data_IF_515943152265
#
_entry.id   IF_515943152265
#
_cell.length_a   1.000
_cell.length_b   1.000
_cell.length_c   1.000
_cell.angle_alpha   90.00
_cell.angle_beta   90.00
_cell.angle_gamma   90.00
#
_symmetry.space_group_name_H-M   'P 1'
#
loop_
_entity.id
_entity.type
_entity.pdbx_description
1 polymer ?
#
# COMPACT_ATOMS: atom_id res chain seq x y z
N UNK A 1 -19.10 35.87 34.22
CA UNK A 1 -18.16 34.91 34.51
C UNK A 1 -18.33 34.18 33.16
N UNK A 2 -16.73 34.12 33.10
CA UNK A 2 -16.16 33.63 32.13
C UNK A 2 -16.00 31.72 32.16
N UNK A 3 -16.76 31.67 31.40
CA UNK A 3 -17.15 30.27 31.22
C UNK A 3 -15.41 29.47 30.37
N UNK A 4 -14.61 29.29 31.36
CA UNK A 4 -13.50 28.36 30.60
C UNK A 4 -13.54 27.03 30.16
N UNK A 5 -13.86 26.14 29.38
CA UNK A 5 -13.84 25.07 28.16
C UNK A 5 -12.43 24.67 28.69
N UNK A 6 -11.80 23.09 29.00
CA UNK A 6 -10.68 22.38 29.24
C UNK A 6 -10.57 21.98 27.90
N UNK A 7 -9.33 21.96 27.70
CA UNK A 7 -8.91 21.57 26.37
C UNK A 7 -9.04 20.09 26.20
N UNK A 8 -9.29 19.75 25.55
CA UNK A 8 -9.71 18.16 25.28
C UNK A 8 -9.21 17.43 23.97
N UNK A 9 -8.23 16.86 23.69
CA UNK A 9 -7.03 16.42 22.84
C UNK A 9 -7.99 15.06 22.73
N UNK A 10 -8.18 14.43 21.16
CA UNK A 10 -8.78 12.63 21.05
C UNK A 10 -8.50 12.71 19.51
N UNK A 11 -7.39 12.19 19.51
CA UNK A 11 -6.93 11.92 17.67
C UNK A 11 -7.34 10.54 17.53
N UNK A 12 -8.59 10.17 16.54
CA UNK A 12 -8.55 8.58 16.19
C UNK A 12 -8.31 8.25 14.71
N UNK A 13 -7.60 6.98 14.64
CA UNK A 13 -7.28 6.91 13.47
C UNK A 13 -8.14 6.09 12.49
N UNK A 14 -8.79 5.84 11.43
CA UNK A 14 -9.60 5.31 10.49
C UNK A 14 -8.67 4.95 9.02
N UNK A 15 -8.47 3.41 8.78
CA UNK A 15 -8.55 3.02 8.00
C UNK A 15 -9.32 2.92 6.97
N UNK A 16 -9.52 3.91 5.60
CA UNK A 16 -9.64 3.26 4.45
C UNK A 16 -9.62 2.53 3.50
N UNK A 17 -9.60 1.29 3.02
CA UNK A 17 -9.24 0.69 2.32
C UNK A 17 -9.94 0.51 1.35
N UNK A 18 -9.07 0.26 0.07
CA UNK A 18 -9.86 0.12 -1.12
C UNK A 18 -9.56 -1.31 -1.95
N UNK A 19 -8.43 -1.80 -1.74
CA UNK A 19 -8.42 -3.10 -1.89
C UNK A 19 -8.23 -3.96 -0.40
N UNK A 20 -8.41 -5.11 -0.73
CA UNK A 20 -7.92 -6.35 0.17
C UNK A 20 -7.29 -7.36 -0.17
N UNK A 21 -6.37 -7.37 -0.78
CA UNK A 21 -5.05 -8.00 -1.40
C UNK A 21 -4.19 -7.44 -2.28
N UNK A 22 -3.16 -7.63 -2.43
CA UNK A 22 -2.28 -7.06 -2.97
C UNK A 22 -1.32 -8.16 -3.91
N UNK A 23 -0.96 -8.54 -4.55
CA UNK A 23 0.12 -9.13 -5.25
C UNK A 23 1.69 -9.12 -4.80
N UNK A 24 2.28 -9.97 -4.56
CA UNK A 24 3.57 -9.59 -3.78
C UNK A 24 4.73 -9.57 -5.48
N UNK A 25 5.03 -8.64 -4.58
CA UNK A 25 5.88 -7.39 -5.88
C UNK A 25 5.39 -6.41 -6.78
N UNK A 26 3.97 -6.26 -5.87
CA UNK A 26 3.52 -5.08 -6.74
C UNK A 26 3.27 -3.87 -5.45
N UNK A 27 2.17 -3.12 -5.31
CA UNK A 27 2.00 -2.01 -4.15
C UNK A 27 0.72 -1.55 -4.52
N UNK A 28 -0.07 -1.39 -3.21
CA UNK A 28 -1.31 -0.68 -3.40
C UNK A 28 -0.76 0.87 -2.10
N UNK A 29 -1.89 2.13 -3.07
CA UNK A 29 -2.21 2.89 -2.25
C UNK A 29 -3.59 3.07 -1.13
N UNK A 30 -3.67 3.14 0.19
CA UNK A 30 -4.52 3.55 1.01
C UNK A 30 -4.76 4.75 1.80
N UNK A 31 -5.63 4.73 1.99
CA UNK A 31 -5.57 5.79 2.99
C UNK A 31 -5.87 5.92 4.72
N UNK A 32 -4.82 6.49 5.26
CA UNK A 32 -5.34 6.56 7.15
C UNK A 32 -5.97 7.99 7.06
N UNK A 33 -7.35 7.96 7.39
CA UNK A 33 -7.88 9.16 8.18
C UNK A 33 -7.80 9.30 9.41
N UNK A 34 -7.44 10.71 10.13
CA UNK A 34 -6.90 11.00 11.05
C UNK A 34 -8.10 12.13 11.85
N UNK A 35 -9.76 11.79 12.52
CA UNK A 35 -10.23 12.18 13.16
C UNK A 35 -10.31 12.78 14.64
N UNK A 36 -10.14 14.25 14.43
CA UNK A 36 -9.90 15.18 15.58
C UNK A 36 -11.32 15.64 16.56
N UNK A 37 -11.59 14.50 17.24
CA UNK A 37 -12.57 14.22 17.84
C UNK A 37 -12.60 14.88 19.38
N UNK A 38 -11.65 16.12 19.38
CA UNK A 38 -11.19 16.98 20.45
C UNK A 38 -12.03 18.11 20.11
N UNK A 39 -11.78 19.24 20.98
CA UNK A 39 -12.28 20.59 21.14
C UNK A 39 -11.41 21.52 20.52
N UNK A 40 -10.67 21.17 20.72
CA UNK A 40 -8.80 22.29 20.40
C UNK A 40 -7.90 21.25 19.16
N UNK A 41 -7.20 22.78 18.07
CA UNK A 41 -6.20 21.58 17.18
C UNK A 41 -5.33 20.95 17.91
N UNK A 42 -5.27 19.44 17.22
CA UNK A 42 -4.34 18.29 17.47
C UNK A 42 -3.55 18.34 16.25
N UNK A 43 -2.05 17.20 16.31
CA UNK A 43 -1.75 16.65 15.36
C UNK A 43 -1.10 15.28 16.20
N UNK A 44 -0.74 14.62 14.92
CA UNK A 44 -0.14 13.30 14.92
C UNK A 44 1.47 13.73 15.43
N UNK A 45 1.86 13.51 16.41
CA UNK A 45 3.41 13.46 16.56
C UNK A 45 4.12 12.24 16.08
N UNK A 46 3.65 10.89 16.02
CA UNK A 46 3.85 10.31 15.25
C UNK A 46 2.93 9.12 14.72
N UNK A 47 3.10 8.56 13.60
CA UNK A 47 2.53 7.85 13.03
C UNK A 47 3.08 6.17 12.64
N UNK A 48 2.73 5.10 13.69
CA UNK A 48 3.48 3.90 12.96
C UNK A 48 2.80 2.79 12.74
N UNK A 49 3.07 1.88 12.05
CA UNK A 49 2.65 0.77 11.32
C UNK A 49 3.37 -0.74 12.24
N UNK A 50 2.59 -1.78 13.29
CA UNK A 50 2.93 -3.08 13.45
C UNK A 50 2.29 -3.75 12.37
N UNK A 51 3.25 -4.64 11.99
CA UNK A 51 3.14 -6.13 11.05
C UNK A 51 3.19 -7.06 11.47
N UNK A 52 2.25 -7.49 12.09
CA UNK A 52 2.54 -9.23 12.34
C UNK A 52 2.01 -10.39 11.65
N UNK A 53 3.03 -11.07 11.71
CA UNK A 53 3.37 -12.38 10.63
C UNK A 53 3.85 -11.98 9.09
N UNK A 54 4.01 -11.22 8.92
CA UNK A 54 4.36 -10.47 7.35
C UNK A 54 5.50 -9.88 7.50
N UNK A 55 6.94 -10.42 7.43
CA UNK A 55 8.10 -9.55 7.94
C UNK A 55 8.73 -9.41 6.02
N UNK A 56 8.02 -9.67 5.29
CA UNK A 56 8.15 -9.01 3.94
C UNK A 56 7.18 -8.35 3.55
N UNK A 57 6.69 -7.75 4.31
CA UNK A 57 5.35 -6.15 4.33
C UNK A 57 6.18 -5.09 4.53
N UNK A 58 6.03 -4.47 3.51
CA UNK A 58 6.64 -2.54 4.02
C UNK A 58 4.78 -1.77 3.63
N UNK A 59 5.50 -0.73 4.87
CA UNK A 59 4.54 0.46 4.88
C UNK A 59 5.24 1.42 5.00
N UNK A 60 5.14 2.79 3.50
CA UNK A 60 5.62 3.98 3.32
C UNK A 60 4.58 5.07 3.91
N UNK A 61 5.07 5.95 3.67
CA UNK A 61 4.45 7.43 3.03
C UNK A 61 3.79 7.81 4.19
N UNK A 62 3.35 7.09 5.80
CA UNK A 62 2.58 7.59 6.67
C UNK A 62 3.37 8.66 7.57
N UNK A 63 4.53 9.36 7.64
CA UNK A 63 5.52 10.25 8.07
C UNK A 63 4.86 11.44 7.58
N UNK A 64 4.44 11.79 6.17
CA UNK A 64 3.23 12.65 5.67
C UNK A 64 2.65 12.84 6.46
N UNK A 65 2.20 12.58 7.38
CA UNK A 65 0.61 12.67 8.18
C UNK A 65 1.54 13.45 9.30
N UNK A 66 2.83 13.07 9.87
CA UNK A 66 2.97 13.75 10.84
C UNK A 66 3.69 15.31 11.28
N UNK A 67 3.44 16.04 12.15
CA UNK A 67 3.45 17.29 12.84
C UNK A 67 2.15 18.16 11.28
N UNK A 68 0.80 17.93 10.91
CA UNK A 68 0.16 18.38 10.22
C UNK A 68 -0.78 18.65 11.25
N UNK A 69 -1.35 20.18 11.56
CA UNK A 69 -2.57 20.16 12.20
C UNK A 69 -3.93 20.09 12.05
N UNK A 70 -4.71 19.47 12.63
CA UNK A 70 -5.72 18.86 12.30
C UNK A 70 -6.95 19.56 13.22
N UNK A 71 -7.61 19.58 12.53
CA UNK A 71 -9.03 20.87 13.18
C UNK A 71 -10.09 19.77 13.73
N UNK A 72 -10.72 20.31 15.31
CA UNK A 72 -11.89 19.38 15.42
C UNK A 72 -12.90 18.85 14.40
N UNK A 73 -13.18 17.37 13.71
CA UNK A 73 -13.84 16.88 12.48
C UNK A 73 -15.28 17.48 13.44
N UNK A 74 -16.14 17.03 12.35
CA UNK A 74 -17.16 17.86 12.15
C UNK A 74 -17.99 19.24 13.07
N UNK A 75 -16.58 20.31 12.96
CA UNK A 75 -17.02 21.27 13.55
C UNK A 75 -16.58 22.50 12.79
N UNK A 76 -18.05 22.59 11.77
CA UNK A 76 -17.59 24.04 11.36
C UNK A 76 -17.59 22.95 9.59
N UNK A 77 -17.70 22.23 9.11
CA UNK A 77 -17.53 21.03 8.56
C UNK A 77 -16.03 20.41 7.80
N UNK A 78 -15.40 20.44 8.79
CA UNK A 78 -14.06 20.22 8.78
C UNK A 78 -14.30 18.77 8.48
N UNK A 79 -12.74 18.34 7.69
CA UNK A 79 -12.73 16.72 7.81
C UNK A 79 -11.73 16.27 7.95
N UNK A 80 -11.56 14.79 8.53
CA UNK A 80 -10.41 13.98 8.93
C UNK A 80 -9.39 14.85 7.81
N UNK A 81 -7.84 14.54 8.66
CA UNK A 81 -6.92 14.38 7.66
C UNK A 81 -6.93 13.62 7.17
N UNK A 82 -6.25 13.22 5.80
CA UNK A 82 -6.20 12.01 4.92
C UNK A 82 -4.43 11.74 4.91
N UNK A 83 -4.22 10.60 5.43
CA UNK A 83 -2.55 10.80 4.73
C UNK A 83 -2.49 9.24 3.98
N UNK A 84 -1.97 9.28 2.98
CA UNK A 84 -1.79 8.25 2.01
C UNK A 84 -0.57 7.29 2.32
N UNK A 85 -0.63 6.38 1.98
CA UNK A 85 0.29 5.34 2.84
C UNK A 85 0.36 4.14 1.60
N UNK A 86 1.67 3.49 1.52
CA UNK A 86 1.80 2.81 0.84
C UNK A 86 1.55 1.26 1.23
N UNK A 87 1.57 0.08 0.46
CA UNK A 87 1.56 -1.37 1.27
C UNK A 87 2.56 -1.97 0.19
N UNK A 88 3.60 -2.40 0.34
CA UNK A 88 4.49 -3.27 -0.84
C UNK A 88 4.88 -4.45 -0.15
N UNK A 89 4.00 -5.52 -0.61
CA UNK A 89 4.88 -7.12 -0.22
C UNK A 89 6.31 -7.26 -1.15
N UNK A 90 7.32 -7.77 -1.01
CA UNK A 90 8.70 -8.25 -1.28
C UNK A 90 7.85 -9.05 -2.37
N UNK A 91 8.58 -8.95 -3.81
CA UNK A 91 8.57 -10.46 -4.73
C UNK A 91 8.41 -11.72 -4.35
N UNK A 92 9.30 -12.07 -2.79
CA UNK A 92 9.70 -13.32 -2.22
C UNK A 92 8.20 -13.74 -1.44
N UNK A 93 7.55 -12.57 -1.04
CA UNK A 93 5.95 -13.20 -0.11
C UNK A 93 5.16 -14.03 -0.28
N UNK A 94 5.27 -14.73 0.65
CA UNK A 94 4.50 -15.96 -0.03
C UNK A 94 2.77 -15.53 0.17
N UNK A 95 2.08 -16.19 -0.25
CA UNK A 95 0.41 -16.25 0.08
C UNK A 95 0.19 -16.50 1.28
N UNK A 96 -0.51 -15.23 2.02
CA UNK A 96 -0.83 -15.03 3.85
C UNK A 96 -1.30 -13.49 3.72
N UNK A 97 -2.32 -13.83 5.00
CA UNK A 97 -3.37 -12.80 5.34
C UNK A 97 -2.22 -11.86 6.46
N UNK A 98 -1.95 -10.82 6.36
CA UNK A 98 -1.34 -9.69 6.85
C UNK A 98 -2.03 -9.18 7.86
N UNK A 99 -1.44 -9.18 9.59
CA UNK A 99 -2.53 -7.78 10.39
C UNK A 99 -1.18 -7.12 10.48
N UNK A 100 -2.20 -6.07 10.07
CA UNK A 100 -1.85 -4.46 10.22
C UNK A 100 -2.46 -3.70 11.23
N UNK A 101 -1.05 -2.64 12.36
CA UNK A 101 -2.19 -2.13 13.40
C UNK A 101 -1.17 -0.73 12.69
N UNK A 102 -2.01 0.49 12.16
CA UNK A 102 -1.49 1.67 12.38
C UNK A 102 -1.80 2.11 14.02
N UNK A 103 -0.74 3.30 14.54
CA UNK A 103 -0.43 3.64 15.50
C UNK A 103 -0.52 5.20 15.52
N UNK A 104 -0.92 6.24 16.16
CA UNK A 104 -0.57 7.45 16.15
C UNK A 104 -0.80 7.86 17.54
N UNK A 105 0.04 8.89 17.78
CA UNK A 105 0.60 9.48 19.06
C UNK A 105 -0.18 11.04 18.56
N UNK A 106 -0.55 11.19 19.54
CA UNK A 106 -1.31 12.61 19.44
C UNK A 106 -0.20 14.12 20.39
N UNK A 107 0.23 14.51 19.82
CA UNK A 107 0.55 15.32 19.91
C UNK A 107 0.22 17.02 21.56
N UNK A 108 -1.20 16.52 21.44
CA UNK A 108 -1.50 17.29 22.29
C UNK A 108 -1.76 17.00 23.61
N UNK A 109 -1.75 15.40 23.83
CA UNK A 109 -1.56 14.56 24.79
C UNK A 109 -0.75 13.84 24.87
N UNK A 110 0.08 13.69 24.12
CA UNK A 110 1.49 12.27 24.19
C UNK A 110 0.45 10.74 24.14
N UNK A 111 -0.87 10.54 23.66
CA UNK A 111 -2.13 9.49 24.07
C UNK A 111 -1.37 8.38 22.58
N UNK A 112 -1.49 7.42 22.61
CA UNK A 112 -1.60 6.71 21.43
C UNK A 112 -3.21 6.31 21.13
N UNK A 113 -3.31 5.70 19.69
CA UNK A 113 -4.27 5.45 19.56
C UNK A 113 -4.28 4.39 18.24
N UNK A 114 -4.92 3.20 18.42
CA UNK A 114 -4.54 2.50 16.75
C UNK A 114 -5.92 1.85 16.34
N UNK A 115 -5.41 1.41 15.39
CA UNK A 115 -6.50 0.86 14.13
C UNK A 115 -5.90 -0.23 13.63
N UNK A 116 -6.51 -1.57 13.21
CA UNK A 116 -6.29 -2.91 13.06
C UNK A 116 -6.89 -2.52 11.28
N UNK A 117 -6.29 -3.65 10.62
CA UNK A 117 -7.10 -3.95 9.71
C UNK A 117 -6.10 -5.52 9.07
N UNK A 118 -6.58 -6.46 7.99
CA UNK A 118 -6.37 -7.49 7.58
C UNK A 118 -6.11 -7.10 6.06
N UNK A 119 -4.76 -7.33 5.58
CA UNK A 119 -5.00 -7.76 3.50
C UNK A 119 -3.86 -8.97 3.48
N UNK A 120 -4.54 -9.18 2.61
CA UNK A 120 -4.35 -10.48 1.82
C UNK A 120 -3.30 -10.24 0.94
N UNK A 121 -2.28 -11.27 1.14
CA UNK A 121 -0.85 -10.96 -0.05
C UNK A 121 -0.93 -12.23 -0.70
N UNK A 122 -0.87 -11.52 -1.68
CA UNK A 122 -0.87 -12.94 -3.33
C UNK A 122 0.41 -13.35 -3.65
N UNK A 123 0.99 -14.69 -3.54
CA UNK A 123 2.46 -15.00 -4.23
C UNK A 123 2.21 -14.34 -5.59
N UNK A 124 3.66 -13.74 -6.08
CA UNK A 124 3.73 -13.63 -7.65
C UNK A 124 3.64 -15.18 -8.03
N UNK A 125 2.80 -15.00 -9.05
CA UNK A 125 2.27 -16.27 -10.07
C UNK A 125 3.35 -17.47 -10.33
N UNK A 126 2.61 -17.90 -9.35
CA UNK A 126 2.35 -19.68 -9.83
C UNK A 126 1.71 -20.11 -10.24
N UNK A 127 1.74 -20.40 -11.51
CA UNK A 127 0.92 -20.92 -12.58
C UNK A 127 -0.08 -21.85 -11.91
N UNK A 128 -1.15 -22.39 -10.68
CA UNK A 128 -1.57 -23.03 -10.33
C UNK A 128 -2.39 -23.83 -11.60
N UNK A 129 -1.18 -24.73 -12.51
CA UNK A 129 -1.27 -25.57 -13.71
C UNK A 129 -1.93 -26.81 -12.58
N UNK A 130 -3.64 -26.29 -12.26
CA UNK A 130 -4.42 -27.39 -11.62
C UNK A 130 -4.60 -28.53 -13.13
N UNK A 131 -3.60 -29.64 -13.09
CA UNK A 131 -3.85 -30.91 -13.81
C UNK A 131 -5.06 -31.60 -12.59
N UNK A 132 -6.11 -31.33 -12.79
CA UNK A 132 -7.08 -32.37 -12.55
C UNK A 132 -6.63 -33.81 -13.25
N UNK A 133 -5.85 -34.69 -12.71
CA UNK A 133 -5.86 -35.86 -12.67
C UNK A 133 -7.21 -36.84 -12.56
N UNK A 134 -7.32 -36.75 -14.09
CA UNK A 134 -8.90 -37.46 -14.44
C UNK A 134 -8.16 -39.17 -14.44
N UNK A 135 -8.34 -39.87 -13.44
CA UNK A 135 -7.96 -41.40 -13.24
C UNK A 135 -8.92 -42.12 -14.39
N UNK A 136 -8.32 -42.30 -15.73
CA UNK A 136 -8.91 -43.50 -16.19
C UNK A 136 -7.96 -44.88 -17.14
N UNK A 137 -8.25 -45.56 -16.60
CA UNK A 137 -7.63 -47.11 -17.44
C UNK A 137 -7.38 -47.22 -18.84
N UNK A 138 -6.53 -47.88 -19.02
CA UNK A 138 -5.94 -48.69 -19.56
C UNK A 138 -6.41 -48.95 -20.75
N UNK A 139 -5.29 -49.11 -21.69
CA UNK A 139 -5.07 -50.21 -22.77
C UNK A 139 -3.77 -50.15 -23.57
N UNK A 140 -3.35 -51.14 -24.05
CA UNK A 140 -2.70 -52.02 -24.98
C UNK A 140 -2.43 -51.70 -26.18
N UNK A 141 -1.34 -50.89 -27.42
CA UNK A 141 -0.57 -51.54 -28.03
C UNK A 141 0.55 -50.74 -28.72
N UNK A 142 1.48 -51.66 -28.96
CA UNK A 142 2.07 -51.23 -30.15
C UNK A 142 2.73 -50.23 -31.03
N UNK A 143 3.66 -49.55 -31.28
CA UNK A 143 4.35 -49.46 -33.02
C UNK A 143 4.43 -48.38 -33.65
N UNK A 144 5.69 -48.01 -33.37
CA UNK A 144 5.71 -47.61 -35.08
C UNK A 144 7.12 -46.06 -34.75
N UNK A 145 8.23 -46.95 -35.17
CA UNK A 145 9.03 -46.03 -35.55
C UNK A 145 8.86 -44.87 -36.74
N UNK A 146 9.50 -43.66 -37.25
CA UNK A 146 9.36 -42.84 -37.58
C UNK A 146 9.94 -41.73 -37.72
N UNK A 147 11.32 -41.37 -37.97
CA UNK A 147 12.18 -40.26 -37.93
C UNK A 147 11.85 -39.01 -38.26
N UNK A 148 12.22 -37.71 -37.84
CA UNK A 148 11.29 -36.75 -38.18
C UNK A 148 12.22 -35.53 -37.70
N UNK A 149 13.34 -34.84 -38.30
CA UNK A 149 13.89 -33.66 -38.03
C UNK A 149 13.64 -32.52 -37.42
N UNK A 150 14.46 -31.83 -36.66
CA UNK A 150 14.88 -30.53 -36.06
C UNK A 150 13.78 -29.80 -36.87
N UNK A 151 13.38 -28.73 -36.66
CA UNK A 151 13.19 -27.19 -36.25
C UNK A 151 13.54 -26.53 -35.59
N UNK A 152 14.61 -25.49 -35.44
CA UNK A 152 14.83 -24.48 -34.41
C UNK A 152 14.30 -23.48 -34.49
N UNK A 153 13.62 -23.03 -33.94
CA UNK A 153 12.84 -21.07 -34.06
C UNK A 153 13.59 -20.30 -34.53
N UNK A 154 14.64 -19.70 -35.33
CA UNK A 154 15.61 -18.76 -35.33
C UNK A 154 14.73 -17.66 -34.63
N UNK A 155 16.22 -16.70 -33.61
CA UNK A 155 16.22 -15.75 -32.94
C UNK A 155 15.74 -14.35 -34.18
N UNK A 156 14.96 -14.03 -34.15
CA UNK A 156 14.90 -12.57 -34.85
C UNK A 156 15.11 -11.07 -34.11
N UNK A 157 16.11 -10.57 -34.74
CA UNK A 157 16.73 -9.16 -33.43
C UNK A 157 15.49 -8.42 -33.81
N UNK A 158 15.14 -8.62 -32.73
CA UNK A 158 13.65 -7.28 -32.13
C UNK A 158 14.93 -5.77 -32.00
N UNK A 159 14.96 -4.73 -33.14
CA UNK A 159 15.40 -3.06 -32.59
C UNK A 159 15.55 -2.77 -31.23
N UNK A 160 16.19 -2.36 -30.82
CA UNK A 160 15.39 -1.41 -29.58
C UNK A 160 15.45 0.58 -30.44
N UNK A 161 14.63 0.95 -29.96
CA UNK A 161 14.77 2.31 -30.62
C UNK A 161 14.50 2.76 -29.51
N UNK A 162 15.66 3.38 -29.00
CA UNK A 162 16.10 4.59 -28.06
C UNK A 162 15.64 5.89 -28.41
N UNK A 163 14.69 6.51 -27.90
CA UNK A 163 14.32 7.68 -28.10
C UNK A 163 14.56 8.53 -26.78
N UNK A 164 15.30 9.53 -27.31
CA UNK A 164 15.45 10.51 -26.24
C UNK A 164 15.06 11.87 -26.78
N UNK A 165 14.13 12.07 -25.40
CA UNK A 165 13.26 12.99 -24.89
C UNK A 165 13.93 13.77 -24.44
N UNK A 166 15.10 14.62 -24.66
CA UNK A 166 15.48 16.02 -23.94
C UNK A 166 15.04 17.13 -23.93
N UNK A 167 13.79 17.61 -22.94
CA UNK A 167 13.60 18.78 -22.83
C UNK A 167 13.59 18.81 -21.19
N UNK A 168 14.73 19.79 -21.44
CA UNK A 168 14.80 21.08 -20.27
C UNK A 168 13.97 22.45 -20.98
N UNK A 169 12.99 22.49 -19.36
CA UNK A 169 13.06 23.74 -18.87
C UNK A 169 12.68 24.23 -17.78
N UNK A 170 13.81 25.46 -17.59
CA UNK A 170 13.80 26.32 -16.49
C UNK A 170 13.04 27.53 -16.92
N UNK A 171 12.03 27.79 -15.62
CA UNK A 171 11.83 28.95 -15.49
C UNK A 171 11.88 29.02 -14.11
N UNK A 172 12.51 29.56 -13.68
CA UNK A 172 12.73 30.87 -12.46
C UNK A 172 12.60 32.10 -12.53
N UNK A 173 11.18 32.30 -11.53
CA UNK A 173 10.35 33.76 -11.71
C UNK A 173 11.01 33.76 -10.20
N UNK A 174 11.94 34.84 -10.16
CA UNK A 174 12.16 35.71 -8.93
C UNK A 174 11.26 37.02 -9.15
N UNK A 175 9.86 37.19 -8.00
CA UNK A 175 9.69 38.53 -8.24
C UNK A 175 10.13 38.91 -6.56
N UNK A 176 10.92 39.92 -6.67
CA UNK A 176 11.29 40.72 -5.53
C UNK A 176 9.89 41.76 -5.62
N UNK A 177 9.55 42.31 -4.46
CA UNK A 177 8.89 43.61 -4.63
C UNK A 177 8.42 44.28 -3.51
N UNK A 178 8.85 44.52 -2.59
CA UNK A 178 8.36 46.07 -1.17
C UNK A 178 7.60 45.06 0.15
#
# INVERSE_FOLDING_TARGET
ADLNVPRHHKLLPEVSLVASSVDAGTWIEETLLLNNMGNTVDAASKIEADIRNCPLLEIEGLESGENTQIQPTDVNGNQPAEVSFRISPSTAHASKTCEVTMIVTSEGNGMERSVSFSIDVDASGGSQNSNNGDTGSSSSNSGSESDGSSALPALGPQTVIFSLGLLALLRRNRLDVC
#
